data_IF_502391683141
#
_entry.id   IF_502391683141
#
_cell.length_a   1.000
_cell.length_b   1.000
_cell.length_c   1.000
_cell.angle_alpha   90.00
_cell.angle_beta   90.00
_cell.angle_gamma   90.00
#
_symmetry.space_group_name_H-M   'P 1'
#
loop_
_entity.id
_entity.type
_entity.pdbx_description
1 polymer ?
#
# COMPACT_ATOMS: atom_id res chain seq x y z
N UNK A 1 13.22 16.28 9.94
CA UNK A 1 12.86 15.31 8.88
C UNK A 1 11.84 15.99 7.76
N UNK A 2 12.10 15.78 6.46
CA UNK A 2 11.24 16.62 6.11
C UNK A 2 9.73 15.75 5.92
N UNK A 3 8.79 16.41 6.50
CA UNK A 3 7.66 15.87 6.35
C UNK A 3 6.83 15.71 5.20
N UNK A 4 6.30 14.72 4.91
CA UNK A 4 5.57 14.17 3.48
C UNK A 4 4.56 14.58 3.63
N UNK A 5 3.94 15.00 2.77
CA UNK A 5 2.85 15.79 2.69
C UNK A 5 1.18 14.79 2.19
N UNK A 6 0.79 14.81 3.46
CA UNK A 6 -0.01 13.59 3.60
C UNK A 6 -0.33 12.86 5.00
N UNK A 7 -0.09 13.38 5.80
CA UNK A 7 -0.55 12.97 7.23
C UNK A 7 -1.98 13.54 7.55
N UNK A 8 -2.56 12.36 7.51
CA UNK A 8 -4.25 12.36 7.47
C UNK A 8 -3.90 11.96 9.34
N UNK A 9 -4.31 12.35 10.01
CA UNK A 9 -4.64 12.22 11.74
C UNK A 9 -5.09 10.96 12.15
N UNK A 10 -4.23 10.11 12.47
CA UNK A 10 -4.58 9.01 12.96
C UNK A 10 -3.91 8.74 14.16
N UNK A 11 -5.08 9.38 15.50
CA UNK A 11 -5.11 8.45 16.86
C UNK A 11 -3.18 9.13 17.29
N UNK A 12 -3.92 10.17 18.21
CA UNK A 12 -2.47 10.32 19.59
C UNK A 12 -1.33 9.52 19.36
N UNK A 13 -0.15 10.49 18.69
CA UNK A 13 1.24 10.23 18.60
C UNK A 13 1.99 9.65 17.97
N UNK A 14 1.11 8.50 17.29
CA UNK A 14 1.84 7.37 16.09
C UNK A 14 0.96 6.98 15.12
N UNK A 15 1.23 8.18 14.32
CA UNK A 15 0.98 8.14 12.55
C UNK A 15 0.96 6.77 12.26
N UNK A 16 0.51 6.23 11.25
CA UNK A 16 0.54 4.98 10.96
C UNK A 16 2.01 4.48 10.83
N UNK A 17 1.75 3.14 11.22
CA UNK A 17 3.18 1.77 10.80
C UNK A 17 4.00 1.94 9.55
N UNK A 18 4.91 2.57 9.15
CA UNK A 18 5.88 1.97 7.72
C UNK A 18 5.00 0.80 7.37
N UNK A 19 4.28 -0.07 7.65
CA UNK A 19 3.87 -1.48 7.31
C UNK A 19 2.48 -1.05 6.67
N UNK A 20 1.44 -0.38 7.54
CA UNK A 20 0.18 0.32 7.29
C UNK A 20 0.53 1.59 5.67
N UNK A 21 1.33 2.23 6.05
CA UNK A 21 1.79 2.97 4.70
C UNK A 21 1.55 2.82 3.42
N UNK A 22 2.61 1.26 3.54
CA UNK A 22 2.78 0.91 2.03
C UNK A 22 1.88 0.19 1.59
N UNK A 23 0.88 -0.37 2.70
CA UNK A 23 -1.04 -1.28 2.38
C UNK A 23 -1.13 -0.42 1.70
N UNK A 24 -1.64 0.54 2.42
CA UNK A 24 -2.32 1.70 1.76
C UNK A 24 -2.01 2.39 0.87
N UNK A 25 -1.09 2.45 0.19
CA UNK A 25 -0.50 3.01 -0.86
C UNK A 25 -0.22 1.52 -1.86
N UNK A 26 -0.15 0.34 -1.46
CA UNK A 26 -0.69 -0.77 -2.45
C UNK A 26 -1.89 -0.61 -2.93
N UNK A 27 -2.91 -0.54 -1.93
CA UNK A 27 -4.18 -0.41 -1.96
C UNK A 27 -4.61 0.69 -2.99
N UNK A 28 -4.77 1.50 -2.60
CA UNK A 28 -4.41 2.95 -3.86
C UNK A 28 -3.69 2.58 -5.12
N UNK A 29 -3.20 2.01 -4.83
CA UNK A 29 -2.36 1.51 -6.96
C UNK A 29 -3.44 0.64 -7.21
N UNK A 30 -4.07 -0.52 -6.31
CA UNK A 30 -4.42 -1.48 -7.21
C UNK A 30 -6.10 -1.96 -6.11
N UNK A 31 -6.59 -1.15 -6.59
CA UNK A 31 -8.24 -1.08 -5.63
C UNK A 31 -9.11 -2.16 -5.96
N UNK A 32 -8.56 -2.85 -7.20
CA UNK A 32 -9.34 -4.21 -7.18
C UNK A 32 -9.24 -5.45 -6.65
N UNK A 33 -7.71 -5.54 -5.83
CA UNK A 33 -7.73 -6.50 -5.13
C UNK A 33 -7.56 -5.96 -3.70
N UNK A 34 -7.67 -6.90 -2.83
CA UNK A 34 -7.39 -6.48 -1.51
C UNK A 34 -6.46 -7.01 -0.94
N UNK A 35 -5.62 -6.17 -0.95
CA UNK A 35 -4.49 -6.53 -0.12
C UNK A 35 -4.17 -6.07 1.27
N UNK A 36 -4.04 -6.83 2.34
CA UNK A 36 -4.23 -6.23 3.36
C UNK A 36 -3.20 -7.22 4.26
N UNK A 37 -2.07 -7.97 3.41
CA UNK A 37 -0.97 -8.44 4.27
C UNK A 37 0.08 -8.66 3.21
N UNK A 38 1.58 -8.93 3.60
CA UNK A 38 2.73 -9.08 2.76
C UNK A 38 3.36 -10.85 2.42
N UNK A 39 1.87 -11.85 2.60
CA UNK A 39 2.73 -12.94 2.51
C UNK A 39 1.56 -13.69 2.08
N UNK A 40 0.29 -14.29 2.65
CA UNK A 40 -0.54 -14.89 1.71
C UNK A 40 -1.39 -14.30 0.65
N UNK A 41 -1.26 -13.02 0.86
CA UNK A 41 -2.15 -12.40 -0.50
C UNK A 41 -1.53 -11.59 -1.54
N UNK A 42 0.15 -12.71 -1.86
CA UNK A 42 1.20 -12.58 -2.75
C UNK A 42 1.50 -13.84 -3.79
N UNK A 43 0.94 -14.82 -2.81
CA UNK A 43 1.26 -16.25 -3.40
C UNK A 43 0.82 -16.51 -4.38
N UNK A 44 -0.47 -16.13 -5.19
CA UNK A 44 -0.92 -16.27 -6.20
C UNK A 44 -0.23 -15.55 -7.11
N UNK A 45 0.84 -14.61 -7.20
CA UNK A 45 1.43 -13.72 -8.13
C UNK A 45 0.48 -12.46 -8.87
N UNK A 46 -0.68 -12.60 -8.74
CA UNK A 46 -1.41 -11.58 -9.43
C UNK A 46 -1.68 -10.28 -8.41
N UNK A 47 -1.16 -10.11 -7.21
CA UNK A 47 -1.07 -8.86 -6.72
C UNK A 47 0.26 -8.24 -7.28
N UNK A 48 1.23 -9.19 -7.85
CA UNK A 48 2.83 -8.59 -8.02
C UNK A 48 2.38 -7.87 -9.44
N UNK A 49 1.73 -8.98 -10.62
CA UNK A 49 1.21 -8.28 -11.66
C UNK A 49 0.25 -7.28 -11.87
N UNK A 50 -0.39 -7.14 -10.56
CA UNK A 50 -1.85 -5.87 -11.08
C UNK A 50 -0.71 -4.65 -10.66
N UNK A 51 0.43 -4.91 -9.36
CA UNK A 51 1.08 -3.68 -9.22
C UNK A 51 2.33 -2.95 -10.35
N UNK A 52 2.31 -4.09 -10.90
CA UNK A 52 3.60 -3.71 -11.97
C UNK A 52 2.93 -2.82 -13.06
N UNK A 53 1.71 -3.18 -13.50
CA UNK A 53 0.71 -2.88 -14.26
C UNK A 53 0.33 -1.46 -14.23
N UNK A 54 0.09 -0.99 -12.41
CA UNK A 54 -0.30 -0.21 -11.87
C UNK A 54 0.59 0.97 -12.36
N UNK A 55 2.10 0.82 -11.83
CA UNK A 55 3.29 1.21 -11.47
C UNK A 55 3.72 1.67 -12.69
N UNK A 56 3.81 0.84 -13.92
CA UNK A 56 4.59 1.33 -15.13
C UNK A 56 3.29 0.38 -16.24
N UNK A 57 2.52 1.17 -16.87
CA UNK A 57 1.69 0.56 -17.51
C UNK A 57 2.03 0.29 -18.88
N UNK A 58 1.71 -0.82 -19.30
CA UNK A 58 2.43 -1.04 -20.54
C UNK A 58 2.09 -0.82 -21.91
#
# INVERSE_FOLDING_TARGET
>A
MPMWEGEEDFGEGKGPTPKQRLLHWIQSRVPDLPITNFTADWNDGRAVGALVDAVAPG
#
